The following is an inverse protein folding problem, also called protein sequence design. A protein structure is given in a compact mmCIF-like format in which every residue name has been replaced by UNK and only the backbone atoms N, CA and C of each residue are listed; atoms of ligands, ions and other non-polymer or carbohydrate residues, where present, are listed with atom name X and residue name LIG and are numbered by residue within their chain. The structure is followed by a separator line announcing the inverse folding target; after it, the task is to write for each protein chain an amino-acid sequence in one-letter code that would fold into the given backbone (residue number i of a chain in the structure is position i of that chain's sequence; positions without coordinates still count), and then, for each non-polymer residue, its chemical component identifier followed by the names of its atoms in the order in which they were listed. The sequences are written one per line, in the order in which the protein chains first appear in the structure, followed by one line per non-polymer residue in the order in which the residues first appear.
data_IF_282941274728
#
_entry.id   IF_282941274728
#
_cell.length_a   1.000
_cell.length_b   1.000
_cell.length_c   1.000
_cell.angle_alpha   90.00
_cell.angle_beta   90.00
_cell.angle_gamma   90.00
#
_symmetry.space_group_name_H-M   'P 1'
#
loop_
_entity.id
_entity.type
_entity.pdbx_description
1 polymer ?
#
# COMPACT_ATOMS: atom_id res chain seq x y z
N UNK A 1 -9.20 12.68 4.79
CA UNK A 1 -8.50 11.72 4.78
C UNK A 1 -8.00 10.62 3.50
N UNK A 2 -6.67 11.29 3.23
CA UNK A 2 -6.61 10.40 1.67
C UNK A 2 -5.07 9.76 1.73
N UNK A 3 -5.60 8.56 1.37
CA UNK A 3 -4.67 7.18 1.22
C UNK A 3 -4.45 6.39 -0.39
N UNK A 4 -2.88 6.45 -0.44
CA UNK A 4 -2.35 6.44 -2.02
C UNK A 4 -1.41 5.32 -1.18
N UNK A 5 -1.43 4.83 -2.15
CA UNK A 5 0.07 3.41 -2.19
C UNK A 5 0.37 3.18 -3.62
N UNK A 6 2.03 3.57 -3.52
CA UNK A 6 3.04 3.42 -4.44
C UNK A 6 3.98 2.32 -4.62
N UNK A 7 3.39 1.56 -5.64
CA UNK A 7 4.60 0.09 -6.27
C UNK A 7 5.72 0.25 -7.06
N UNK A 8 7.07 0.46 -6.56
CA UNK A 8 8.08 0.96 -7.24
C UNK A 8 8.39 -0.07 -7.82
N UNK A 9 8.63 0.05 -9.29
CA UNK A 9 9.08 -1.52 -10.17
C UNK A 9 8.97 -2.51 -9.24
N UNK A 10 7.26 -3.29 -8.90
CA UNK A 10 7.42 -4.29 -8.58
C UNK A 10 7.84 -5.76 -9.48
N UNK A 11 8.16 -6.84 -8.92
CA UNK A 11 8.38 -7.84 -10.14
C UNK A 11 7.25 -8.45 -9.76
N UNK A 12 6.54 -8.86 -8.63
CA UNK A 12 6.02 -10.20 -9.03
C UNK A 12 4.29 -9.82 -9.38
N UNK A 13 3.53 -10.08 -10.62
CA UNK A 13 1.90 -9.73 -10.91
C UNK A 13 1.19 -10.34 -9.62
N UNK A 14 1.58 -11.09 -8.77
CA UNK A 14 1.16 -12.26 -7.58
C UNK A 14 0.73 -10.74 -6.69
N UNK A 15 1.46 -9.88 -6.27
CA UNK A 15 1.64 -9.39 -5.44
C UNK A 15 1.13 -8.15 -5.69
N UNK A 16 1.26 -7.39 -6.62
CA UNK A 16 0.30 -6.70 -7.26
C UNK A 16 -1.09 -6.44 -6.80
N UNK A 17 -1.43 -8.08 -7.52
CA UNK A 17 -2.90 -8.42 -7.17
C UNK A 17 -3.52 -8.54 -5.40
N UNK A 18 -2.71 -9.04 -4.72
CA UNK A 18 -2.84 -9.37 -3.38
C UNK A 18 -2.74 -7.74 -2.92
N UNK A 19 -2.30 -6.99 -3.35
CA UNK A 19 -1.86 -5.62 -2.78
C UNK A 19 -3.10 -5.07 -3.19
N UNK A 20 -4.17 -4.78 -4.66
CA UNK A 20 -5.04 -4.23 -4.85
C UNK A 20 -6.24 -4.84 -3.64
N UNK A 21 -5.90 -6.10 -3.55
CA UNK A 21 -6.65 -6.55 -2.26
C UNK A 21 -6.83 -5.83 -0.69
N UNK A 22 -5.82 -5.32 -0.41
CA UNK A 22 -4.95 -4.87 1.08
C UNK A 22 -5.69 -3.62 0.44
N UNK A 23 -5.90 -3.09 -0.45
CA UNK A 23 -5.45 -1.16 -0.61
C UNK A 23 -7.47 -0.99 -0.48
N UNK A 24 -7.97 -1.81 -0.96
CA UNK A 24 -9.25 -2.29 -0.75
C UNK A 24 -9.81 -2.21 0.29
N UNK A 25 -9.31 -3.34 0.94
CA UNK A 25 -10.24 -4.02 2.40
C UNK A 25 -10.07 -2.47 2.93
N UNK A 26 -8.51 -1.77 3.50
CA UNK A 26 -8.45 -0.74 3.97
C UNK A 26 -8.61 0.87 3.37
N UNK A 27 -9.14 0.71 2.61
CA UNK A 27 -9.63 2.30 2.13
C UNK A 27 -8.79 3.06 1.57
N UNK A 28 -7.75 2.37 0.95
CA UNK A 28 -6.81 3.36 0.29
C UNK A 28 -7.71 3.61 -0.72
N UNK A 29 -7.31 5.14 -1.78
CA UNK A 29 -8.11 5.81 -2.91
C UNK A 29 -7.33 5.25 -3.99
N UNK A 30 -5.98 5.45 -4.31
CA UNK A 30 -5.66 4.79 -5.66
C UNK A 30 -4.30 3.78 -5.26
N UNK A 31 -3.87 3.05 -6.12
CA UNK A 31 -2.59 1.98 -6.29
C UNK A 31 -1.73 2.60 -7.42
N UNK A 32 -0.63 3.30 -7.18
CA UNK A 32 0.29 3.31 -8.41
C UNK A 32 0.91 2.16 -8.55
N UNK A 33 1.55 2.06 -9.54
CA UNK A 33 2.59 1.30 -9.87
C UNK A 33 3.65 2.02 -11.20
N UNK A 34 4.92 1.99 -10.46
CA UNK A 34 5.96 2.26 -11.51
C UNK A 34 6.78 1.22 -12.11
N UNK A 35 7.60 1.66 -13.25
CA UNK A 35 7.63 0.26 -13.88
C UNK A 35 7.34 -0.17 -15.49
N UNK A 36 8.43 -1.52 -15.86
CA UNK A 36 7.33 -1.99 -16.56
C UNK A 36 7.39 -3.64 -15.97
N UNK A 37 7.66 -4.20 -15.37
CA UNK A 37 8.32 -5.70 -14.81
C UNK A 37 6.96 -5.98 -14.74
N UNK A 38 6.29 -5.53 -14.44
CA UNK A 38 4.75 -6.12 -14.39
C UNK A 38 3.57 -5.47 -15.27
N UNK A 39 3.81 -6.39 -16.17
CA UNK A 39 1.59 -5.75 -17.32
C UNK A 39 0.43 -6.03 -16.79
N UNK A 40 -0.20 -5.91 -16.15
CA UNK A 40 -1.43 -6.10 -16.23
C UNK A 40 -2.35 -5.50 -16.64
N UNK A 41 -2.26 -5.47 -17.82
CA UNK A 41 -3.04 -5.58 -19.56
C UNK A 41 -2.73 -6.49 -20.00
N UNK A 42 -3.43 -7.71 -20.47
CA UNK A 42 -3.17 -8.20 -21.97
C UNK A 42 -1.86 -9.69 -21.33
N UNK A 43 -1.91 -10.36 -20.40
CA UNK A 43 -1.31 -11.30 -20.51
C UNK A 43 -2.09 -12.43 -20.46
N UNK A 44 -2.15 -13.41 -21.14
CA UNK A 44 -3.20 -14.55 -20.76
C UNK A 44 -2.82 -15.25 -20.06
N UNK A 45 -3.72 -15.66 -19.11
CA UNK A 45 -3.17 -15.81 -17.61
C UNK A 45 -3.41 -15.31 -16.01
N UNK A 46 -2.73 -13.78 -16.60
CA UNK A 46 -3.54 -13.18 -15.18
C UNK A 46 -4.74 -13.09 -14.90
N UNK A 47 -5.15 -13.61 -13.80
CA UNK A 47 -6.76 -13.33 -13.12
C UNK A 47 -6.35 -12.88 -11.79
N UNK A 48 -6.84 -11.82 -11.73
CA UNK A 48 -7.44 -11.29 -9.91
C UNK A 48 -7.96 -12.18 -9.94
N UNK A 49 -7.92 -12.79 -8.48
CA UNK A 49 -8.62 -13.34 -8.12
C UNK A 49 -10.37 -13.40 -8.10
N UNK A 50 -10.99 -14.37 -7.62
CA UNK A 50 -12.49 -14.84 -8.21
C UNK A 50 -13.02 -13.68 -7.27
N UNK A 51 -12.62 -13.42 -6.16
CA UNK A 51 -13.52 -12.75 -5.18
C UNK A 51 -13.29 -11.24 -5.28
N UNK A 52 -12.15 -11.03 -6.00
CA UNK A 52 -11.83 -9.13 -6.18
C UNK A 52 -12.43 -9.27 -7.19
N UNK A 53 -12.88 -9.90 -8.01
CA UNK A 53 -13.41 -9.78 -9.60
C UNK A 53 -15.13 -9.19 -9.47
N UNK A 54 -15.36 -9.91 -8.52
CA UNK A 54 -17.29 -10.46 -7.92
C UNK A 54 -17.67 -8.69 -7.34
N UNK A 55 -16.62 -8.08 -6.57
CA UNK A 55 -17.58 -7.47 -5.35
C UNK A 55 -17.56 -5.59 -6.13
N UNK A 56 -17.37 -5.83 -7.20
CA UNK A 56 -16.93 -4.35 -7.79
C UNK A 56 -16.63 -3.10 -6.91
N UNK A 57 -15.57 -3.24 -6.05
CA UNK A 57 -15.22 -2.52 -5.44
C UNK A 57 -13.75 -2.36 -5.52
N UNK A 58 -13.11 -3.46 -5.94
CA UNK A 58 -11.58 -3.24 -5.86
C UNK A 58 -11.26 -1.39 -7.08
N UNK A 59 -9.93 -1.28 -6.34
CA UNK A 59 -9.22 -0.15 -6.78
C UNK A 59 -8.10 -0.69 -8.29
N UNK A 60 -8.60 0.32 -9.33
CA UNK A 60 -7.55 -0.43 -10.23
C UNK A 60 -6.57 -0.35 -10.09
N UNK A 61 -5.21 -0.66 -10.45
CA UNK A 61 -3.59 -0.25 -10.70
C UNK A 61 -3.60 0.55 -11.54
N UNK A 62 -3.24 2.17 -11.18
CA UNK A 62 -2.68 2.98 -12.03
C UNK A 62 -1.52 2.83 -12.47
N UNK A 63 -1.11 2.64 -13.88
CA UNK A 63 0.57 2.64 -14.37
C UNK A 63 0.84 4.41 -14.34
N UNK A 64 2.09 4.91 -13.55
CA UNK A 64 2.72 6.21 -13.41
C UNK A 64 3.94 6.05 -13.46
N UNK A 65 4.69 6.94 -14.30
CA UNK A 65 5.85 7.32 -13.49
C UNK A 65 6.24 8.25 -12.64
N UNK A 66 5.08 9.10 -12.47
CA UNK A 66 4.92 10.34 -11.42
C UNK A 66 4.24 9.76 -9.92
N UNK A 67 4.41 8.80 -9.49
CA UNK A 67 3.59 8.99 -7.99
C UNK A 67 3.54 9.72 -6.96
N UNK A 68 4.61 11.06 -7.57
CA UNK A 68 4.63 11.77 -6.41
C UNK A 68 4.14 13.40 -6.46
N UNK A 69 3.26 13.25 -7.50
CA UNK A 69 2.78 14.46 -7.97
C UNK A 69 1.92 15.11 -7.32
N UNK A 70 1.18 14.85 -6.26
CA UNK A 70 0.09 15.11 -5.89
C UNK A 70 0.76 15.45 -4.18
N UNK A 71 0.70 16.82 -4.44
CA UNK A 71 1.40 17.77 -3.53
C UNK A 71 0.47 17.86 -2.17
N UNK A 72 -0.93 17.51 -2.13
CA UNK A 72 -1.44 17.62 -0.93
C UNK A 72 -1.28 15.91 -0.43
N UNK A 73 0.03 15.30 -0.35
CA UNK A 73 -0.09 14.14 0.39
C UNK A 73 1.67 13.80 0.95
N UNK A 74 1.40 13.04 2.20
CA UNK A 74 2.94 12.69 2.73
C UNK A 74 3.77 12.22 2.32
N UNK A 75 4.46 11.91 1.44
CA UNK A 75 5.31 10.68 1.07
C UNK A 75 5.84 10.27 2.20
N UNK A 76 5.79 8.95 2.24
CA UNK A 76 6.03 8.01 3.45
C UNK A 76 6.70 6.74 2.55
N UNK A 77 8.48 6.55 3.27
CA UNK A 77 8.83 5.14 2.35
C UNK A 77 8.32 4.69 3.32
N UNK A 78 8.36 3.16 3.23
CA UNK A 78 8.21 1.75 3.82
C UNK A 78 9.42 1.03 3.71
N UNK A 79 10.16 1.33 4.38
CA UNK A 79 11.51 0.98 4.24
C UNK A 79 12.50 0.42 5.47
N UNK A 80 13.34 -0.46 5.33
CA UNK A 80 14.43 -0.79 6.39
C UNK A 80 15.36 0.02 6.44
N UNK A 81 15.55 0.81 6.69
CA UNK A 81 16.63 2.03 6.22
C UNK A 81 16.93 2.65 8.13
N UNK A 82 18.00 3.05 7.84
CA UNK A 82 18.68 3.99 8.66
C UNK A 82 17.69 5.34 9.25
N UNK A 83 17.16 5.73 10.32
CA UNK A 83 16.77 6.59 11.14
C UNK A 83 14.69 6.35 10.51
N UNK A 84 14.68 5.29 10.19
CA UNK A 84 13.18 5.01 10.41
C UNK A 84 12.69 4.70 11.34
N UNK A 85 11.61 5.22 11.27
CA UNK A 85 10.25 5.05 12.71
C UNK A 85 9.87 3.47 12.50
N UNK A 86 9.92 2.70 13.81
CA UNK A 86 9.18 1.82 14.11
C UNK A 86 7.94 1.87 13.57
N UNK A 87 7.46 0.92 13.14
CA UNK A 87 5.66 0.92 13.02
C UNK A 87 5.03 1.30 13.89
N UNK A 88 5.09 0.31 15.16
CA UNK A 88 4.48 0.48 16.35
C UNK A 88 4.00 1.80 16.71
N UNK A 89 5.26 2.89 16.50
CA UNK A 89 5.51 3.81 17.43
C UNK A 89 4.66 4.96 16.34
N UNK A 90 4.96 4.68 15.08
CA UNK A 90 4.84 5.56 14.00
C UNK A 90 3.60 6.18 13.48
N UNK A 91 3.25 7.60 13.68
CA UNK A 91 1.92 8.26 13.53
C UNK A 91 1.97 8.80 12.10
N UNK A 92 0.39 8.35 11.61
CA UNK A 92 0.83 8.33 10.13
C UNK A 92 0.33 9.75 10.17
N UNK A 93 0.70 10.17 9.04
CA UNK A 93 -0.17 11.59 8.03
C UNK A 93 -1.80 11.43 7.64
N UNK A 94 -2.15 12.20 7.78
CA UNK A 94 -3.19 12.40 7.54
C UNK A 94 -3.79 11.78 6.09
N UNK A 95 -2.89 12.49 5.49
CA UNK A 95 -3.30 12.49 4.01
C UNK A 95 -1.55 11.68 3.42
N UNK A 96 -1.53 10.82 2.93
CA UNK A 96 -0.48 9.80 3.19
C UNK A 96 -0.07 9.46 1.80
N UNK A 97 0.91 8.87 1.14
CA UNK A 97 1.10 8.09 -0.29
C UNK A 97 2.72 7.31 0.58
N UNK A 98 2.04 6.11 1.16
CA UNK A 98 3.01 4.98 1.04
C UNK A 98 3.58 4.61 -0.09
N UNK A 99 5.32 4.52 0.19
CA UNK A 99 6.04 3.90 -1.25
C UNK A 99 6.52 2.69 -0.78
N UNK A 100 6.44 2.15 -1.73
CA UNK A 100 7.22 0.26 -1.21
C UNK A 100 8.16 0.62 -2.17
N UNK A 101 9.62 -0.71 -2.22
CA UNK A 101 10.25 -0.76 -3.07
C UNK A 101 10.01 -2.24 -3.97
N UNK A 102 10.68 -2.86 -4.51
CA UNK A 102 10.75 -3.97 -5.23
C UNK A 102 11.05 -5.10 -4.45
N UNK A 103 10.67 -6.09 -4.90
CA UNK A 103 10.85 -7.40 -3.75
C UNK A 103 11.93 -7.98 -3.49
N UNK A 104 12.75 -8.08 -5.01
CA UNK A 104 14.31 -7.92 -5.14
C UNK A 104 15.25 -6.50 -5.54
N UNK A 105 14.76 -5.62 -4.04
CA UNK A 105 15.80 -4.25 -3.86
C UNK A 105 15.26 -3.59 -3.28
N UNK A 106 15.57 -2.26 -3.10
CA UNK A 106 15.77 -0.97 -2.06
C UNK A 106 14.60 0.03 -2.98
N UNK A 107 14.18 0.52 -2.27
CA UNK A 107 13.53 2.34 -2.71
C UNK A 107 15.22 3.00 -3.23
N UNK A 108 15.28 3.49 -4.52
CA UNK A 108 16.22 4.00 -4.81
C UNK A 108 16.40 5.64 -4.64
N UNK A 109 17.46 6.30 -4.29
CA UNK A 109 17.70 7.26 -3.96
C UNK A 109 17.01 8.54 -4.96
N UNK A 110 16.42 8.23 -5.65
CA UNK A 110 15.40 9.49 -6.48
C UNK A 110 14.17 9.39 -5.54
N UNK A 111 13.58 8.22 -5.20
CA UNK A 111 12.01 7.86 -4.66
C UNK A 111 12.53 8.24 -2.95
N UNK A 112 13.65 7.99 -2.23
CA UNK A 112 14.08 8.57 -1.00
C UNK A 112 13.78 9.92 -0.88
N UNK A 113 14.73 10.50 -1.91
CA UNK A 113 14.89 11.79 -1.55
C UNK A 113 13.29 12.87 -1.74
N UNK A 114 12.21 12.19 -2.30
CA UNK A 114 10.80 12.69 -2.60
C UNK A 114 10.13 12.26 -1.31
N UNK A 115 10.63 11.39 -0.27
CA UNK A 115 9.61 11.01 0.80
C UNK A 115 10.49 11.69 2.24
N UNK A 116 9.34 11.96 2.44
CA UNK A 116 9.16 13.00 3.55
C UNK A 116 9.64 12.42 5.30
N UNK A 117 8.71 11.37 5.35
CA UNK A 117 9.16 10.36 6.38
C UNK A 117 9.12 8.88 5.80
N UNK A 118 9.75 8.11 7.16
CA UNK A 118 10.29 7.06 7.14
C UNK A 118 10.02 5.71 7.69
N UNK A 119 9.26 4.88 7.59
CA UNK A 119 8.73 3.53 8.73
C UNK A 119 8.92 2.26 8.30
N UNK A 120 9.55 1.77 9.14
CA UNK A 120 9.71 0.42 9.10
C UNK A 120 9.10 -0.65 9.67
N UNK A 121 8.85 -1.64 9.55
CA UNK A 121 7.92 -2.40 9.69
C UNK A 121 8.85 -3.60 10.21
N UNK A 122 8.65 -3.66 12.17
CA UNK A 122 9.44 -3.93 13.40
C UNK A 122 9.68 -5.83 12.65
N UNK A 123 10.53 -6.71 12.59
CA UNK A 123 10.87 -8.26 12.42
C UNK A 123 11.96 -8.22 12.02
N UNK A 124 11.87 -10.28 12.10
CA UNK A 124 13.27 -10.90 11.77
C UNK A 124 13.84 -10.89 10.85
N UNK A 125 12.82 -10.92 9.79
CA UNK A 125 12.96 -10.77 8.50
C UNK A 125 12.12 -9.81 7.88
N UNK A 126 12.38 -9.05 6.46
CA UNK A 126 11.38 -8.83 5.47
C UNK A 126 10.04 -9.31 5.30
N UNK A 127 8.74 -8.69 5.36
CA UNK A 127 7.88 -9.56 4.76
C UNK A 127 7.48 -9.77 3.20
N UNK A 128 6.84 -10.51 2.85
CA UNK A 128 6.25 -9.87 1.21
C UNK A 128 5.73 -8.97 1.28
N UNK A 129 6.01 -8.07 -0.40
CA UNK A 129 5.34 -6.94 -0.64
C UNK A 129 3.75 -6.49 -0.04
N UNK A 130 3.12 -7.52 -0.52
CA UNK A 130 1.85 -7.17 -0.38
C UNK A 130 1.31 -7.62 1.26
N UNK A 131 2.13 -8.75 2.07
CA UNK A 131 2.35 -8.41 3.22
C UNK A 131 2.65 -6.97 3.79
N UNK A 132 3.69 -6.61 3.79
CA UNK A 132 4.01 -5.40 3.96
C UNK A 132 2.86 -3.96 3.88
N UNK A 133 2.21 -3.82 2.79
CA UNK A 133 1.12 -3.37 2.76
C UNK A 133 0.03 -3.51 3.41
N UNK A 134 -0.40 -4.58 3.43
CA UNK A 134 -1.66 -4.86 4.77
C UNK A 134 -1.07 -4.29 5.86
N UNK A 135 -0.29 -5.20 6.08
CA UNK A 135 0.27 -4.63 7.41
C UNK A 135 0.05 -3.38 7.88
N UNK A 136 0.84 -2.73 7.16
CA UNK A 136 1.26 -1.11 7.23
C UNK A 136 -0.06 -0.26 7.46
N UNK A 137 -1.24 -0.79 6.33
CA UNK A 137 -2.84 -0.30 6.27
C UNK A 137 -3.37 -0.17 7.33
N UNK A 138 -3.22 -1.83 7.77
CA UNK A 138 -3.71 -2.06 9.07
C UNK A 138 -3.65 -1.90 10.22
N UNK A 139 -2.21 -1.15 10.60
CA UNK A 139 -1.77 -0.59 11.63
C UNK A 139 -2.28 1.11 11.67
N UNK A 140 -2.37 1.39 10.38
CA UNK A 140 -3.47 2.75 10.43
C UNK A 140 -4.61 2.72 10.86
N UNK A 141 -5.06 1.85 10.22
CA UNK A 141 -7.00 1.98 10.69
C UNK A 141 -6.83 1.66 11.80
N UNK A 142 -5.86 1.01 12.54
CA UNK A 142 -6.09 0.20 14.08
C UNK A 142 -5.63 1.93 14.83
N UNK A 143 -4.99 2.38 14.67
CA UNK A 143 -4.69 4.14 14.94
C UNK A 143 -5.34 4.79 15.00
N UNK A 144 -6.20 4.85 13.93
CA UNK A 144 -7.23 5.77 13.65
C UNK A 144 -8.63 5.49 14.50
N UNK A 145 -8.61 4.17 14.45
CA UNK A 145 -9.96 3.69 15.37
C UNK A 145 -9.81 4.06 16.47
N UNK A 146 -8.49 3.72 17.29
CA UNK A 146 -8.04 4.40 18.58
C UNK A 146 -7.94 5.84 18.78
N UNK A 147 -8.12 6.27 18.01
CA UNK A 147 -8.20 8.08 17.94
C UNK A 147 -9.95 8.54 17.61
N UNK A 148 -10.54 8.00 17.68
CA UNK A 148 -12.17 8.30 18.09
C UNK A 148 -12.54 8.02 16.04
N UNK A 149 -11.87 7.96 15.64
CA UNK A 149 -12.27 7.68 14.14
C UNK A 149 -13.30 6.09 13.89
N UNK A 150 -14.41 6.53 12.96
CA UNK A 150 -15.27 5.44 12.81
C UNK A 150 -14.72 4.64 11.77
N UNK A 151 -14.51 3.17 12.14
CA UNK A 151 -14.27 1.98 11.51
C UNK A 151 -14.81 1.67 10.08
N UNK A 152 -14.13 1.87 9.08
CA UNK A 152 -14.79 1.58 7.85
C UNK A 152 -15.76 0.67 7.29
N UNK A 153 -16.17 0.04 8.09
CA UNK A 153 -17.02 -1.33 8.21
C UNK A 153 -17.57 -1.86 9.95
N UNK A 154 -18.31 -1.73 10.12
CA UNK A 154 -18.78 -1.98 11.60
C UNK A 154 -18.84 -4.01 11.25
N UNK A 155 -18.27 -4.44 11.69
CA UNK A 155 -18.32 -6.04 12.25
C UNK A 155 -19.84 -6.92 12.11
N UNK A 156 -20.69 -5.81 12.75
CA UNK A 156 -21.97 -6.32 12.53
C UNK A 156 -22.86 -6.31 11.07
N UNK A 157 -22.34 -5.97 10.34
CA UNK A 157 -22.98 -5.99 9.19
C UNK A 157 -22.92 -7.12 8.29
N UNK A 158 -21.78 -7.45 9.03
CA UNK A 158 -21.52 -9.45 8.45
C UNK A 158 -22.01 -10.43 9.30
N UNK A 159 -22.97 -10.30 10.34
CA UNK A 159 -23.85 -11.26 10.66
C UNK A 159 -25.10 -11.54 10.39
N UNK A 160 -25.35 -10.99 9.37
CA UNK A 160 -26.81 -11.19 9.12
C UNK A 160 -27.11 -11.75 7.12
N UNK A 161 -25.89 -12.22 7.16
CA UNK A 161 -26.78 -13.58 5.78
C UNK A 161 -25.95 -15.17 5.93
#
# INVERSE_FOLDING_TARGET
MTVHVALINPRYPHNVGQTVRAVSVFGAEKLFMTGNRVELVGRPGYRLPREERMRGKYIPVTPTRRPFDDSGLTPVAVELTHGAEDLAWFVHPKNALYVFGPEDGDLGSAELSQCHRFVQIPGLHCLNLASAVAVLLADRETKRIREGGIPLRPVSEFVTQ
#
